data_IF_235384449005
#
_entry.id   IF_235384449005
#
_cell.length_a   1.000
_cell.length_b   1.000
_cell.length_c   1.000
_cell.angle_alpha   90.00
_cell.angle_beta   90.00
_cell.angle_gamma   90.00
#
_symmetry.space_group_name_H-M   'P 1'
#
loop_
_entity.id
_entity.type
_entity.pdbx_description
1 polymer ?
#
# COMPACT_ATOMS: atom_id res chain seq x y z
N UNK A 1 6.86 -19.47 -23.33
CA UNK A 1 7.37 -19.11 -22.06
C UNK A 1 8.71 -18.74 -21.83
N UNK A 2 9.16 -17.92 -21.70
CA UNK A 2 10.91 -17.80 -21.04
C UNK A 2 10.47 -18.30 -19.85
N UNK A 3 11.50 -19.53 -19.44
CA UNK A 3 10.97 -19.75 -18.13
C UNK A 3 12.19 -19.21 -17.52
N UNK A 4 11.81 -18.50 -16.48
CA UNK A 4 12.58 -17.49 -15.82
C UNK A 4 13.84 -18.49 -15.03
N UNK A 5 15.29 -17.80 -14.97
CA UNK A 5 15.68 -18.55 -14.36
C UNK A 5 15.53 -19.47 -12.81
N UNK A 6 15.66 -20.74 -12.53
CA UNK A 6 15.36 -21.49 -11.10
C UNK A 6 15.97 -20.46 -9.86
N UNK A 7 16.62 -19.98 -10.03
CA UNK A 7 16.83 -19.00 -8.45
C UNK A 7 15.90 -17.64 -8.83
N UNK A 8 15.11 -17.31 -9.38
CA UNK A 8 14.51 -15.82 -9.58
C UNK A 8 13.18 -16.91 -9.38
N UNK A 9 12.49 -17.85 -9.48
CA UNK A 9 11.13 -18.88 -8.83
C UNK A 9 11.36 -18.55 -7.78
N UNK A 10 12.22 -19.49 -7.51
CA UNK A 10 12.67 -19.79 -5.99
C UNK A 10 12.34 -18.21 -5.17
N UNK A 11 13.01 -17.18 -5.55
CA UNK A 11 13.52 -16.32 -4.72
C UNK A 11 11.86 -15.45 -4.70
N UNK A 12 11.42 -15.47 -5.93
CA UNK A 12 9.76 -15.23 -6.01
C UNK A 12 8.59 -16.14 -4.93
N UNK A 13 8.89 -17.17 -4.97
CA UNK A 13 8.20 -17.94 -4.28
C UNK A 13 8.50 -17.73 -2.42
N UNK A 14 9.46 -17.41 -2.51
CA UNK A 14 10.10 -16.93 -0.91
C UNK A 14 9.91 -15.98 -0.44
N UNK A 15 9.54 -14.99 -1.17
CA UNK A 15 9.23 -13.69 -0.67
C UNK A 15 7.58 -13.37 -1.11
N UNK A 16 6.55 -14.52 -2.11
CA UNK A 16 5.12 -13.97 -1.24
C UNK A 16 5.09 -15.01 -0.02
N UNK A 17 5.68 -16.78 -0.34
CA UNK A 17 5.49 -17.21 1.41
C UNK A 17 5.78 -16.07 2.14
N UNK A 18 6.85 -15.33 2.45
CA UNK A 18 7.61 -14.57 3.62
C UNK A 18 6.17 -13.10 3.52
N UNK A 19 6.04 -12.98 2.72
CA UNK A 19 4.65 -11.50 2.86
C UNK A 19 3.81 -12.53 3.11
N UNK A 20 3.22 -13.52 2.61
CA UNK A 20 1.65 -14.27 2.87
C UNK A 20 1.51 -14.31 4.47
N UNK A 21 3.02 -15.28 5.04
CA UNK A 21 2.64 -15.12 6.17
C UNK A 21 3.26 -13.49 7.61
N UNK A 22 3.80 -13.12 6.65
CA UNK A 22 3.53 -11.40 7.34
C UNK A 22 2.35 -10.58 7.47
N UNK A 23 2.08 -11.28 6.51
CA UNK A 23 0.21 -10.21 6.38
C UNK A 23 -0.82 -10.91 7.46
N UNK A 24 -0.68 -12.59 7.49
CA UNK A 24 -1.53 -13.54 8.46
C UNK A 24 -0.98 -13.64 10.03
N UNK A 25 0.06 -13.10 10.64
CA UNK A 25 1.17 -12.89 11.28
C UNK A 25 0.34 -11.50 11.88
N UNK A 26 0.06 -9.90 11.20
CA UNK A 26 -0.25 -8.87 11.62
C UNK A 26 -1.96 -8.52 11.62
N UNK A 27 -2.26 -9.73 10.81
CA UNK A 27 -4.01 -10.19 11.20
C UNK A 27 -4.32 -10.63 12.51
N UNK A 28 -3.07 -11.71 12.85
CA UNK A 28 -3.52 -12.15 13.98
C UNK A 28 -3.05 -11.34 15.10
N UNK A 29 -1.80 -10.73 15.46
CA UNK A 29 -1.18 -10.22 16.61
C UNK A 29 -1.32 -8.79 16.87
N UNK A 30 -1.87 -8.24 15.24
CA UNK A 30 -2.66 -6.70 15.81
C UNK A 30 -3.68 -6.51 15.72
N UNK A 31 -4.85 -7.86 15.04
CA UNK A 31 -5.93 -7.59 15.01
C UNK A 31 -6.61 -8.35 15.98
N UNK A 32 -6.89 -9.74 15.37
CA UNK A 32 -7.87 -10.96 16.17
C UNK A 32 -7.05 -11.09 17.43
N UNK A 33 -6.14 -11.30 17.60
CA UNK A 33 -5.54 -11.29 19.45
C UNK A 33 -5.85 -10.15 20.59
N UNK A 34 -5.67 -9.07 20.28
CA UNK A 34 -5.85 -7.67 20.81
C UNK A 34 -6.82 -7.00 20.93
N UNK A 35 -7.69 -7.25 19.89
CA UNK A 35 -9.33 -6.50 19.85
C UNK A 35 -10.16 -7.22 19.27
N UNK A 36 -10.28 -8.45 19.60
CA UNK A 36 -11.41 -9.74 19.64
C UNK A 36 -12.71 -9.44 20.50
N UNK A 37 -13.81 -9.24 19.45
CA UNK A 37 -14.44 -8.93 19.84
C UNK A 37 -15.61 -7.07 19.80
N UNK A 38 -14.10 -6.82 19.79
CA UNK A 38 -14.30 -5.08 19.75
C UNK A 38 -13.26 -4.19 18.44
N UNK A 39 -13.83 -4.89 17.84
CA UNK A 39 -13.02 -4.29 16.04
C UNK A 39 -14.32 -3.29 16.00
N UNK A 40 -13.49 -2.04 15.30
CA UNK A 40 -13.78 -0.77 14.84
C UNK A 40 -13.77 -1.15 13.18
N UNK A 41 -14.59 0.56 12.71
CA UNK A 41 -14.16 0.47 11.34
C UNK A 41 -12.96 -0.01 10.53
N UNK A 42 -12.05 0.90 10.98
CA UNK A 42 -10.71 0.95 10.63
C UNK A 42 -10.14 -0.37 10.62
N UNK A 43 -10.28 -1.30 11.91
CA UNK A 43 -9.78 -2.72 12.11
C UNK A 43 -10.19 -3.62 10.92
N UNK A 44 -11.54 -3.71 10.89
CA UNK A 44 -12.06 -4.36 9.87
C UNK A 44 -11.46 -4.22 8.85
N UNK A 45 -11.45 -3.02 8.10
CA UNK A 45 -10.93 -2.20 6.84
C UNK A 45 -9.14 -3.05 6.51
N UNK A 46 -8.05 -2.92 7.68
CA UNK A 46 -6.73 -3.30 8.21
C UNK A 46 -7.01 -5.06 7.90
N UNK A 47 -8.19 -5.40 8.35
CA UNK A 47 -7.71 -7.09 8.12
C UNK A 47 -8.46 -7.35 7.04
N UNK A 48 -9.51 -6.96 6.36
CA UNK A 48 -9.81 -7.10 5.30
C UNK A 48 -8.86 -6.76 3.98
N UNK A 49 -8.18 -5.78 3.92
CA UNK A 49 -6.75 -5.38 3.35
C UNK A 49 -6.03 -6.74 3.56
N UNK A 50 -5.61 -7.12 4.70
CA UNK A 50 -4.46 -8.38 4.46
C UNK A 50 -5.05 -9.55 4.29
N UNK A 51 -6.69 -9.50 4.52
CA UNK A 51 -6.92 -11.38 3.95
C UNK A 51 -6.96 -11.09 2.37
N UNK A 52 -7.79 -10.02 2.07
CA UNK A 52 -7.23 -10.28 0.43
C UNK A 52 -6.04 -9.75 -0.36
N UNK A 53 -5.06 -9.47 0.53
CA UNK A 53 -3.75 -9.54 -0.12
C UNK A 53 -3.25 -10.63 0.46
N UNK A 54 -3.13 -11.23 1.66
CA UNK A 54 -3.30 -13.22 1.46
C UNK A 54 -3.50 -13.82 0.49
N UNK A 55 -4.90 -13.62 0.43
CA UNK A 55 -5.01 -14.68 -0.51
C UNK A 55 -4.64 -14.00 -2.19
N UNK A 56 -4.61 -12.90 -2.81
CA UNK A 56 -3.99 -12.52 -3.98
C UNK A 56 -2.23 -13.36 -3.79
N UNK A 57 -1.47 -13.14 -2.80
CA UNK A 57 -0.32 -13.65 -3.25
C UNK A 57 -0.46 -14.94 -3.37
N UNK A 58 -1.07 -15.81 -1.95
CA UNK A 58 -1.45 -16.90 -2.33
C UNK A 58 -2.06 -17.78 -3.69
N UNK A 59 -2.74 -17.30 -4.23
CA UNK A 59 -3.49 -17.39 -5.59
C UNK A 59 -2.20 -17.65 -6.77
N UNK A 60 -1.73 -16.15 -6.50
CA UNK A 60 -0.66 -16.23 -7.57
C UNK A 60 0.56 -17.34 -7.53
N UNK A 61 0.85 -17.65 -6.56
CA UNK A 61 2.01 -18.64 -6.20
C UNK A 61 1.65 -19.83 -6.24
N UNK A 62 0.48 -20.31 -6.28
CA UNK A 62 -0.35 -21.26 -6.74
C UNK A 62 -0.47 -21.93 -7.53
N UNK A 63 -1.18 -20.63 -8.19
CA UNK A 63 -1.24 -20.68 -10.17
C UNK A 63 -0.04 -20.29 -10.61
N UNK A 64 1.35 -20.32 -10.03
CA UNK A 64 2.45 -19.77 -10.36
C UNK A 64 2.66 -18.78 -11.35
N UNK A 65 1.64 -17.77 -11.26
CA UNK A 65 1.18 -16.45 -12.24
C UNK A 65 0.75 -15.28 -11.64
N UNK A 66 0.91 -14.17 -12.34
CA UNK A 66 1.03 -12.77 -11.54
C UNK A 66 1.75 -12.34 -10.86
N UNK A 67 3.15 -13.03 -10.42
CA UNK A 67 4.36 -12.54 -10.02
C UNK A 67 4.36 -10.99 -10.13
N UNK A 68 5.01 -10.60 -11.15
CA UNK A 68 4.88 -9.57 -11.73
C UNK A 68 4.40 -8.20 -11.12
N UNK A 69 2.67 -8.88 -11.08
CA UNK A 69 1.64 -7.77 -10.54
C UNK A 69 1.77 -7.83 -9.05
N UNK A 70 2.31 -9.20 -8.25
CA UNK A 70 1.68 -9.56 -6.60
C UNK A 70 3.35 -8.44 -6.64
N UNK A 71 4.26 -8.39 -7.39
CA UNK A 71 5.56 -7.89 -6.59
C UNK A 71 5.49 -6.38 -6.07
N UNK A 72 4.75 -5.95 -7.71
CA UNK A 72 4.37 -4.06 -7.77
C UNK A 72 3.46 -3.91 -6.86
N UNK A 73 2.39 -4.75 -6.53
CA UNK A 73 1.88 -3.99 -5.44
C UNK A 73 2.47 -4.26 -4.32
N UNK A 74 2.67 -5.06 -4.11
CA UNK A 74 4.13 -5.04 -2.09
C UNK A 74 4.78 -3.95 -2.75
N UNK A 75 5.86 -3.98 -3.53
CA UNK A 75 6.14 -2.90 -3.76
C UNK A 75 6.06 -1.30 -3.33
N UNK A 76 4.87 -1.41 -4.09
CA UNK A 76 4.04 0.30 -4.10
C UNK A 76 3.47 0.55 -3.16
N UNK A 77 3.28 -0.80 -2.08
CA UNK A 77 2.35 -1.33 -0.97
C UNK A 77 3.36 -0.50 0.06
N UNK A 78 4.46 -0.85 0.10
CA UNK A 78 5.36 -0.72 0.94
C UNK A 78 6.53 0.46 1.29
N UNK A 79 6.48 0.53 -0.33
CA UNK A 79 7.73 1.78 -0.67
C UNK A 79 7.50 3.19 0.02
N UNK A 80 6.55 3.33 0.31
CA UNK A 80 6.74 4.66 1.57
C UNK A 80 6.51 4.54 2.59
N UNK A 81 6.50 3.05 3.47
CA UNK A 81 6.68 2.74 4.49
C UNK A 81 8.41 3.38 5.67
N UNK A 82 9.19 3.22 5.19
CA UNK A 82 9.49 3.78 6.21
C UNK A 82 9.47 5.50 6.20
N UNK A 83 9.45 6.32 5.26
CA UNK A 83 8.43 7.56 5.32
C UNK A 83 7.33 7.75 6.58
N UNK A 84 6.33 6.73 6.19
CA UNK A 84 5.33 6.88 7.18
C UNK A 84 5.80 6.53 8.75
N UNK A 85 6.25 5.16 9.08
CA UNK A 85 7.28 5.21 10.21
C UNK A 85 7.86 6.34 10.54
N UNK A 86 8.87 6.91 9.86
CA UNK A 86 9.60 8.04 10.66
C UNK A 86 8.79 9.08 10.62
N UNK A 87 7.43 9.55 10.16
CA UNK A 87 6.48 10.64 10.32
C UNK A 87 5.89 10.49 11.47
N UNK A 88 5.39 9.02 12.28
CA UNK A 88 4.24 8.10 12.64
C UNK A 88 5.45 8.60 14.53
N UNK A 89 6.49 8.26 14.65
CA UNK A 89 7.44 8.32 15.60
C UNK A 89 7.72 9.64 15.74
N UNK A 90 7.76 10.71 14.82
CA UNK A 90 8.38 12.28 14.67
C UNK A 90 6.93 12.92 15.56
N UNK A 91 6.18 12.50 14.98
CA UNK A 91 4.71 13.02 15.67
C UNK A 91 4.25 12.22 16.95
N UNK A 92 4.48 11.40 17.23
CA UNK A 92 4.96 10.49 18.52
C UNK A 92 5.69 11.57 19.19
N UNK A 93 7.04 11.25 19.13
CA UNK A 93 7.42 12.22 20.12
C UNK A 93 7.41 13.86 19.99
N UNK A 94 7.11 14.50 18.88
CA UNK A 94 6.43 15.69 19.35
C UNK A 94 5.50 15.92 20.03
N UNK A 95 4.44 15.20 21.03
CA UNK A 95 3.60 14.90 21.93
C UNK A 95 4.17 14.61 23.35
N UNK A 96 5.26 14.26 23.18
CA UNK A 96 5.85 14.22 24.65
C UNK A 96 7.09 15.33 25.02
N UNK A 97 6.77 15.80 25.92
CA UNK A 97 7.51 16.25 27.17
C UNK A 97 8.86 16.86 26.91
N UNK A 98 9.62 15.18 26.76
CA UNK A 98 11.31 15.01 26.63
C UNK A 98 11.65 15.40 25.45
N UNK A 99 10.73 15.68 24.56
CA UNK A 99 11.44 14.73 22.83
C UNK A 99 10.82 16.11 21.88
N UNK A 100 10.00 17.07 22.28
CA UNK A 100 9.27 18.02 21.26
C UNK A 100 10.24 18.88 21.07
N UNK A 101 11.66 19.41 21.23
CA UNK A 101 12.06 20.24 20.99
C UNK A 101 12.41 20.56 19.54
N UNK A 102 13.16 21.85 19.29
CA UNK A 102 13.33 22.62 17.65
C UNK A 102 13.80 21.80 17.20
N UNK A 103 14.89 20.47 16.99
CA UNK A 103 15.48 19.66 16.48
C UNK A 103 14.01 18.46 15.69
N UNK A 104 13.55 17.97 17.02
CA UNK A 104 12.78 17.12 16.27
C UNK A 104 11.03 17.97 15.84
N UNK A 105 10.96 19.07 15.72
CA UNK A 105 10.10 19.87 15.27
C UNK A 105 10.39 20.19 14.03
N UNK A 106 11.67 20.20 13.62
CA UNK A 106 12.26 20.48 12.03
C UNK A 106 12.47 19.16 11.57
N UNK A 107 13.20 17.89 11.97
CA UNK A 107 12.53 16.48 11.93
C UNK A 107 11.25 16.11 11.07
N UNK A 108 10.06 16.79 12.34
CA UNK A 108 8.81 16.06 11.88
C UNK A 108 8.29 16.63 10.72
N UNK A 109 8.48 18.03 10.34
CA UNK A 109 8.13 19.14 9.44
C UNK A 109 8.52 18.40 8.10
N UNK A 110 9.95 17.67 8.14
CA UNK A 110 10.85 17.43 7.06
C UNK A 110 10.30 16.09 6.50
N UNK A 111 10.07 15.27 7.49
CA UNK A 111 9.36 14.20 7.22
C UNK A 111 8.39 13.87 7.10
N UNK A 112 7.17 14.70 7.52
CA UNK A 112 5.93 14.94 7.35
C UNK A 112 5.99 15.21 5.66
N UNK A 113 6.41 16.20 5.35
CA UNK A 113 6.73 16.57 3.76
C UNK A 113 7.22 15.52 3.04
N UNK A 114 8.22 14.82 3.06
CA UNK A 114 8.56 13.70 2.54
C UNK A 114 7.77 12.59 2.29
N UNK A 115 6.81 12.44 3.65
CA UNK A 115 6.01 11.13 3.48
C UNK A 115 4.86 11.68 2.52
N UNK A 116 4.17 12.64 3.07
CA UNK A 116 2.67 13.14 2.23
C UNK A 116 3.38 13.44 0.56
N UNK A 117 4.47 13.95 0.62
CA UNK A 117 4.33 13.97 -0.64
C UNK A 117 4.58 12.84 -1.71
N UNK A 118 5.85 11.80 -1.50
CA UNK A 118 6.13 10.42 -1.99
C UNK A 118 4.39 9.84 -2.11
N UNK A 119 3.85 9.77 -0.71
CA UNK A 119 2.62 8.75 -1.03
C UNK A 119 1.43 9.10 -1.72
N UNK A 120 1.57 10.94 -2.14
CA UNK A 120 0.51 11.21 -3.07
C UNK A 120 1.21 10.82 -4.41
N UNK A 121 2.63 11.20 -4.81
CA UNK A 121 2.82 10.71 -6.24
C UNK A 121 2.89 9.17 -6.32
N UNK A 122 3.21 8.26 -5.72
CA UNK A 122 3.36 6.96 -5.72
C UNK A 122 1.82 6.45 -5.69
N UNK A 123 0.93 6.68 -4.91
CA UNK A 123 -0.65 6.33 -5.07
C UNK A 123 -1.90 6.89 -5.86
N UNK A 124 -1.27 8.22 -6.22
CA UNK A 124 -1.94 8.96 -7.00
C UNK A 124 -1.71 8.61 -8.48
N UNK A 125 -0.73 8.65 -8.93
CA UNK A 125 0.34 8.47 -10.18
C UNK A 125 0.53 7.26 -10.71
N UNK A 126 1.42 6.42 -9.67
CA UNK A 126 2.31 5.45 -9.85
C UNK A 126 1.74 4.22 -9.88
N UNK A 127 0.74 3.74 -8.63
CA UNK A 127 0.48 2.87 -8.58
C UNK A 127 -0.90 2.50 -9.86
N UNK A 128 -2.40 3.75 -9.93
CA UNK A 128 -2.76 3.72 -11.25
C UNK A 128 -2.32 3.28 -12.58
N UNK A 129 -0.76 3.73 -12.95
CA UNK A 129 -0.61 3.09 -14.00
C UNK A 129 -0.06 2.05 -14.23
N UNK A 130 0.61 1.54 -13.35
CA UNK A 130 0.93 0.16 -13.21
C UNK A 130 -0.31 -0.99 -12.98
N UNK A 131 -1.50 -0.22 -12.54
CA UNK A 131 -2.68 -1.28 -11.98
C UNK A 131 -3.30 -1.29 -13.72
N UNK A 132 -3.32 -0.19 -14.53
CA UNK A 132 -3.54 -0.03 -15.78
C UNK A 132 -2.75 -1.15 -16.61
N UNK A 133 -1.63 -0.97 -16.64
CA UNK A 133 -0.69 -1.83 -16.99
C UNK A 133 -1.13 -3.70 -16.97
N UNK A 134 -1.12 -3.63 -15.28
CA UNK A 134 -1.46 -4.99 -15.20
C UNK A 134 -2.47 -5.45 -15.61
N UNK A 135 -3.31 -4.82 -15.76
CA UNK A 135 -4.95 -4.93 -16.41
C UNK A 135 -4.98 -5.56 -17.73
N UNK A 136 -4.31 -4.56 -18.20
CA UNK A 136 -3.63 -4.79 -19.73
C UNK A 136 -2.99 -5.80 -19.91
N UNK A 137 -1.77 -6.56 -19.29
CA UNK A 137 -1.82 -7.52 -19.44
C UNK A 137 -1.96 -8.88 -18.97
N UNK A 138 -3.24 -8.66 -17.93
CA UNK A 138 -3.89 -10.05 -18.19
C UNK A 138 -4.87 -10.02 -19.12
N UNK A 139 -5.37 -9.28 -19.50
CA UNK A 139 -6.63 -9.58 -20.92
C UNK A 139 -5.90 -9.33 -21.97
N UNK A 140 -4.74 -9.23 -22.04
CA UNK A 140 -4.37 -8.96 -23.58
C UNK A 140 -3.21 -10.21 -23.95
N UNK A 141 -2.46 -9.90 -23.18
CA UNK A 141 -1.20 -11.10 -23.28
C UNK A 141 -1.53 -12.53 -22.35
N UNK A 142 -2.23 -13.16 -23.33
CA UNK A 142 -2.49 -14.62 -23.54
C UNK A 142 -1.92 -15.63 -22.13
N UNK A 143 -2.62 -14.82 -20.69
CA UNK A 143 -2.63 -16.02 -19.82
C UNK A 143 -3.57 -17.11 -19.72
N UNK A 144 -3.96 -17.54 -21.10
CA UNK A 144 -4.67 -18.22 -21.54
C UNK A 144 -5.05 -19.50 -20.48
N UNK A 145 -3.93 -19.92 -19.84
CA UNK A 145 -4.50 -21.21 -19.15
C UNK A 145 -4.78 -20.66 -17.85
N UNK A 146 -4.98 -19.60 -17.51
CA UNK A 146 -5.58 -19.18 -15.95
C UNK A 146 -6.72 -19.37 -16.38
N UNK A 147 -7.66 -19.64 -15.33
CA UNK A 147 -9.38 -19.07 -15.29
C UNK A 147 -9.86 -18.10 -15.66
N UNK A 148 -10.48 -17.24 -16.39
CA UNK A 148 -11.16 -15.73 -16.80
C UNK A 148 -11.72 -15.25 -15.20
N UNK A 149 -12.48 -16.47 -14.73
CA UNK A 149 -12.64 -15.91 -13.04
C UNK A 149 -11.82 -15.26 -12.25
N UNK A 150 -10.49 -16.12 -12.04
CA UNK A 150 -9.54 -15.43 -11.92
C UNK A 150 -8.93 -14.36 -11.80
N UNK A 151 -8.56 -14.16 -12.95
CA UNK A 151 -7.94 -13.03 -13.55
C UNK A 151 -9.19 -11.47 -13.48
N UNK A 152 -10.16 -11.80 -13.54
CA UNK A 152 -11.72 -10.82 -13.06
C UNK A 152 -11.16 -10.79 -11.25
N UNK A 153 -11.12 -11.74 -10.60
CA UNK A 153 -10.83 -11.81 -9.26
C UNK A 153 -10.34 -10.42 -8.83
N UNK A 154 -8.10 -11.07 -9.45
CA UNK A 154 -7.15 -10.41 -9.65
C UNK A 154 -7.46 -9.05 -9.95
N UNK A 155 -7.63 -8.66 -10.85
CA UNK A 155 -8.20 -7.42 -11.59
C UNK A 155 -8.85 -6.42 -10.34
N UNK A 156 -10.00 -6.83 -10.21
CA UNK A 156 -10.98 -6.11 -8.83
C UNK A 156 -10.45 -6.27 -7.46
N UNK A 157 -9.29 -7.05 -7.13
CA UNK A 157 -8.22 -6.94 -5.84
C UNK A 157 -7.69 -6.12 -6.11
N UNK A 158 -7.12 -5.48 -6.99
CA UNK A 158 -5.73 -4.50 -7.23
C UNK A 158 -6.30 -3.17 -7.38
N UNK A 159 -7.47 -3.00 -8.31
CA UNK A 159 -8.83 -2.26 -7.80
C UNK A 159 -9.26 -2.16 -6.53
N UNK A 160 -9.50 -2.35 -6.09
CA UNK A 160 -10.28 -2.39 -4.66
C UNK A 160 -9.53 -1.82 -3.43
N UNK A 161 -8.33 -2.30 -3.82
CA UNK A 161 -6.93 -1.59 -2.68
C UNK A 161 -6.28 -0.32 -2.92
N UNK A 162 -6.64 -0.09 -4.44
CA UNK A 162 -6.29 1.87 -5.37
C UNK A 162 -7.51 2.57 -4.31
N UNK A 163 -8.46 2.11 -4.81
CA UNK A 163 -9.83 3.26 -4.26
C UNK A 163 -9.61 3.21 -2.52
N UNK A 164 -9.44 2.07 -1.90
CA UNK A 164 -9.51 1.99 -0.57
C UNK A 164 -8.04 2.83 -0.04
N UNK A 165 -7.24 3.33 -0.86
CA UNK A 165 -6.23 4.31 -0.53
C UNK A 165 -6.73 5.96 -0.37
N UNK A 166 -7.69 6.22 -1.14
CA UNK A 166 -8.18 7.52 -2.07
C UNK A 166 -8.28 8.30 -0.38
N UNK A 167 -9.00 7.63 1.05
CA UNK A 167 -8.79 8.72 2.25
C UNK A 167 -7.30 9.17 2.45
N UNK A 168 -6.67 7.89 2.29
CA UNK A 168 -4.76 8.72 2.96
C UNK A 168 -4.33 9.38 1.98
N UNK A 169 -4.50 9.33 0.62
CA UNK A 169 -4.13 10.16 -0.23
C UNK A 169 -4.91 11.73 0.18
N UNK A 170 -6.56 11.91 0.51
CA UNK A 170 -6.51 13.01 0.95
C UNK A 170 -6.12 13.88 2.25
N UNK A 171 -5.69 12.48 3.17
CA UNK A 171 -4.96 13.28 4.76
C UNK A 171 -3.86 13.75 4.11
N UNK A 172 -2.59 12.80 3.25
CA UNK A 172 -1.45 13.34 3.06
C UNK A 172 -1.89 14.40 2.20
N UNK A 173 -2.48 14.87 0.81
CA UNK A 173 -2.49 16.17 0.41
C UNK A 173 -3.02 17.45 1.06
N UNK A 174 -3.82 16.80 2.43
CA UNK A 174 -4.01 18.04 3.78
C UNK A 174 -2.67 18.12 4.27
N UNK A 175 -1.65 17.47 4.41
CA UNK A 175 -0.60 18.04 4.95
C UNK A 175 0.46 18.60 4.35
N UNK A 176 0.28 18.83 3.05
CA UNK A 176 1.17 19.15 1.82
C UNK A 176 0.33 20.89 1.42
N UNK A 177 -0.77 20.97 2.26
CA UNK A 177 -1.75 22.43 2.44
C UNK A 177 -1.04 23.27 2.99
N UNK A 178 0.10 23.17 3.57
CA UNK A 178 1.02 24.49 4.22
C UNK A 178 1.71 24.45 3.56
N UNK A 179 2.55 24.00 2.34
CA UNK A 179 3.54 24.20 1.97
C UNK A 179 2.93 24.42 -0.04
N UNK A 180 1.76 24.47 0.01
CA UNK A 180 1.34 25.53 -0.81
C UNK A 180 1.61 26.74 -1.55
N UNK A 181 2.14 27.05 -2.67
CA UNK A 181 1.33 28.62 -3.07
C UNK A 181 0.00 29.14 -2.52
N UNK A 182 0.10 30.54 -2.97
CA UNK A 182 -1.16 30.90 -1.97
C UNK A 182 -2.52 30.59 -3.17
N UNK A 183 -1.81 30.90 -4.30
CA UNK A 183 -2.52 30.46 -5.39
C UNK A 183 -3.52 29.18 -5.37
N UNK A 184 -2.56 28.18 -4.82
CA UNK A 184 -3.29 26.90 -5.20
C UNK A 184 -3.73 26.30 -3.99
N UNK A 185 -3.40 27.52 -2.85
CA UNK A 185 -4.28 27.05 -1.40
C UNK A 185 -5.98 27.78 -1.71
N UNK A 186 -6.06 28.62 -2.57
CA UNK A 186 -7.07 29.84 -2.75
C UNK A 186 -8.00 28.64 -3.80
N UNK A 187 -7.53 28.12 -4.67
CA UNK A 187 -8.45 27.00 -5.18
C UNK A 187 -8.35 25.77 -4.64
N UNK A 188 -8.15 25.44 -3.36
CA UNK A 188 -8.51 24.19 -3.01
C UNK A 188 -9.27 24.13 -2.07
N UNK A 189 -9.19 25.38 -1.34
CA UNK A 189 -10.23 25.45 -0.13
C UNK A 189 -11.61 26.12 -0.49
N UNK A 190 -11.95 26.39 -1.77
CA UNK A 190 -13.00 26.41 -2.40
C UNK A 190 -13.84 25.41 -2.95
N UNK A 191 -13.41 24.28 -2.48
CA UNK A 191 -14.56 23.01 -3.13
C UNK A 191 -14.78 21.96 -2.34
N UNK A 192 -13.93 21.99 -0.74
CA UNK A 192 -14.30 21.20 0.32
C UNK A 192 -14.91 21.88 1.36
#
# INVERSE_FOLDING_TARGET
MSEAPEWWQESVTALLQFCTGYMVYDSVCNILIPKWGHLNLEDLLFFGHHLITTFYMTSTRVYAAGHFSAMACMFLGESTNPLQNGYLIAEAAMKLDCCNGDRMALFYTVIQFLFASCYCVMRAIVCPLVAVHVTYDFWTFGRAHLPKTLLALWTVLIWAILIGSIPWIVDCWSMLTPYLPESIRQSVGSEL
#
